data_IF_027756759990
#
_entry.id   IF_027756759990
#
_cell.length_a   1.000
_cell.length_b   1.000
_cell.length_c   1.000
_cell.angle_alpha   90.00
_cell.angle_beta   90.00
_cell.angle_gamma   90.00
#
_symmetry.space_group_name_H-M   'P 1'
#
loop_
_entity.id
_entity.type
_entity.pdbx_description
1 polymer ?
#
# COMPACT_ATOMS: atom_id res chain seq x y z
N UNK A 1 -47.45 -64.02 27.58
CA UNK A 1 -46.95 -64.74 25.95
C UNK A 1 -47.43 -63.80 25.10
N UNK A 2 -46.54 -63.22 24.13
CA UNK A 2 -46.22 -62.65 22.66
C UNK A 2 -47.37 -61.42 22.94
N UNK A 3 -46.07 -59.93 22.27
CA UNK A 3 -45.89 -58.64 21.90
C UNK A 3 -46.78 -58.53 20.41
N UNK A 4 -47.18 -57.67 20.66
CA UNK A 4 -47.16 -57.22 18.66
C UNK A 4 -46.16 -56.23 18.55
N UNK A 5 -45.44 -56.45 17.56
CA UNK A 5 -44.83 -55.63 16.59
C UNK A 5 -44.86 -54.68 16.28
N UNK A 6 -44.43 -53.33 16.57
CA UNK A 6 -44.49 -51.92 15.69
C UNK A 6 -43.67 -52.33 14.41
N UNK A 7 -43.62 -51.46 13.49
CA UNK A 7 -43.26 -51.05 12.36
C UNK A 7 -42.29 -50.20 12.43
N UNK A 8 -40.70 -50.65 11.42
CA UNK A 8 -39.63 -49.54 12.22
C UNK A 8 -39.68 -48.40 10.74
N UNK A 9 -39.21 -47.49 11.94
CA UNK A 9 -38.86 -45.65 11.80
C UNK A 9 -38.32 -46.00 10.32
N UNK A 10 -38.85 -44.87 9.58
CA UNK A 10 -38.52 -44.43 8.26
C UNK A 10 -37.30 -43.46 8.94
N UNK A 11 -36.23 -43.60 8.97
CA UNK A 11 -35.61 -42.41 10.20
C UNK A 11 -33.94 -42.58 9.49
N UNK A 12 -33.34 -42.85 8.19
CA UNK A 12 -31.87 -43.32 7.98
C UNK A 12 -31.61 -43.12 6.59
N UNK A 13 -31.84 -41.76 5.88
CA UNK A 13 -32.05 -41.55 4.65
C UNK A 13 -31.65 -39.99 3.64
N UNK A 14 -31.25 -39.44 4.80
CA UNK A 14 -30.41 -37.88 4.43
C UNK A 14 -29.90 -37.10 5.25
N UNK A 15 -28.78 -38.23 5.30
CA UNK A 15 -27.06 -37.58 5.97
C UNK A 15 -26.04 -37.55 5.65
N UNK A 16 -26.33 -38.25 3.63
CA UNK A 16 -25.15 -38.03 3.01
C UNK A 16 -24.87 -36.95 1.83
N UNK A 17 -25.44 -35.94 2.32
CA UNK A 17 -25.67 -35.36 0.76
C UNK A 17 -25.00 -33.63 1.13
N UNK A 18 -24.60 -33.68 1.94
CA UNK A 18 -23.80 -32.29 2.08
C UNK A 18 -22.26 -31.76 2.38
N UNK A 19 -21.80 -33.16 2.14
CA UNK A 19 -20.19 -32.70 2.38
C UNK A 19 -19.36 -32.21 1.12
N UNK A 20 -20.13 -31.61 0.38
CA UNK A 20 -19.83 -30.92 -0.53
C UNK A 20 -18.13 -29.83 -0.41
N UNK A 21 -17.26 -30.61 -1.08
CA UNK A 21 -15.90 -30.01 -0.29
C UNK A 21 -15.83 -29.04 -0.73
N UNK A 22 -15.58 -27.99 0.66
CA UNK A 22 -14.85 -26.64 0.65
C UNK A 22 -13.85 -26.59 0.03
N UNK A 23 -13.85 -26.17 -1.06
CA UNK A 23 -12.85 -26.13 -1.91
C UNK A 23 -11.88 -24.59 -1.21
N UNK A 24 -11.05 -25.51 -0.64
CA UNK A 24 -10.21 -24.46 0.35
C UNK A 24 -9.65 -23.20 -0.99
N UNK A 25 -9.52 -21.94 -0.43
CA UNK A 25 -9.15 -20.94 -1.42
C UNK A 25 -7.81 -21.03 -1.46
N UNK A 26 -7.12 -21.53 -2.34
CA UNK A 26 -5.90 -21.23 -2.70
C UNK A 26 -4.57 -20.56 -1.59
N UNK A 27 -4.50 -21.08 -0.86
CA UNK A 27 -3.60 -19.99 0.44
C UNK A 27 -2.26 -19.24 0.01
N UNK A 28 -1.65 -20.64 -1.43
CA UNK A 28 -0.37 -19.80 -1.54
C UNK A 28 -0.33 -18.35 -2.28
N UNK A 29 -1.23 -18.24 -3.36
CA UNK A 29 -1.24 -16.94 -3.93
C UNK A 29 -1.08 -15.77 -3.08
N UNK A 30 -1.84 -15.65 -1.97
CA UNK A 30 -2.21 -14.88 -0.70
C UNK A 30 -0.67 -14.91 0.21
N UNK A 31 -0.20 -16.20 0.20
CA UNK A 31 1.22 -16.06 1.12
C UNK A 31 2.20 -15.52 0.30
N UNK A 32 2.32 -15.87 -0.61
CA UNK A 32 3.26 -14.94 -1.80
C UNK A 32 3.00 -13.43 -2.01
N UNK A 33 1.93 -12.96 -2.24
CA UNK A 33 1.75 -12.03 -2.18
C UNK A 33 2.00 -10.78 -0.99
N UNK A 34 1.45 -11.45 0.53
CA UNK A 34 1.98 -11.26 1.50
C UNK A 34 3.64 -11.24 1.89
N UNK A 35 4.24 -11.87 1.09
CA UNK A 35 5.67 -12.07 1.34
C UNK A 35 6.39 -10.77 0.77
N UNK A 36 5.99 -10.86 -0.82
CA UNK A 36 6.03 -9.67 -1.73
C UNK A 36 6.27 -8.31 -1.08
N UNK A 37 4.72 -8.09 -0.23
CA UNK A 37 4.37 -6.52 0.57
C UNK A 37 5.41 -6.54 1.69
N UNK A 38 5.68 -7.64 2.39
CA UNK A 38 6.44 -7.66 3.21
C UNK A 38 7.99 -7.28 2.79
N UNK A 39 8.73 -7.60 1.89
CA UNK A 39 9.77 -7.44 1.45
C UNK A 39 9.99 -5.74 0.79
N UNK A 40 9.13 -5.64 0.08
CA UNK A 40 9.22 -4.00 -0.65
C UNK A 40 8.79 -2.85 0.37
N UNK A 41 8.50 -3.27 1.37
CA UNK A 41 8.69 -2.45 2.85
C UNK A 41 9.87 -2.33 3.17
N UNK A 42 10.54 -2.51 3.62
CA UNK A 42 11.47 -3.07 4.02
C UNK A 42 12.96 -2.10 2.96
N UNK A 43 12.88 -2.47 1.38
CA UNK A 43 13.15 -2.05 0.49
C UNK A 43 12.99 -0.64 0.71
N UNK A 44 11.98 -0.13 0.38
CA UNK A 44 11.83 1.58 0.63
C UNK A 44 12.43 2.11 1.45
N UNK A 45 12.64 1.30 2.50
CA UNK A 45 13.30 1.95 3.70
C UNK A 45 15.22 1.96 3.56
N UNK A 46 15.47 0.86 3.15
CA UNK A 46 16.69 0.59 2.87
C UNK A 46 17.12 2.21 1.49
N UNK A 47 16.28 1.66 0.70
CA UNK A 47 16.56 3.11 -0.73
C UNK A 47 16.30 4.23 0.06
N UNK A 48 15.20 4.75 1.18
CA UNK A 48 15.37 5.99 1.84
C UNK A 48 17.16 6.21 2.47
N UNK A 49 17.52 5.28 2.85
CA UNK A 49 18.62 5.49 3.76
C UNK A 49 19.99 5.41 2.81
N UNK A 50 20.24 4.46 1.96
CA UNK A 50 21.04 4.93 0.86
C UNK A 50 21.01 6.23 -0.01
N UNK A 51 19.91 6.63 -0.17
CA UNK A 51 19.49 8.16 -0.40
C UNK A 51 19.61 9.01 0.24
N UNK A 52 19.64 9.36 1.81
CA UNK A 52 20.02 10.15 3.38
C UNK A 52 21.40 10.24 2.92
N UNK A 53 22.18 8.43 2.87
CA UNK A 53 23.37 9.09 3.40
C UNK A 53 24.32 9.21 1.73
N UNK A 54 23.80 9.41 0.67
CA UNK A 54 24.65 9.61 -0.57
C UNK A 54 24.99 8.54 -0.96
N UNK A 55 24.72 6.89 -0.42
CA UNK A 55 25.58 5.78 -0.56
C UNK A 55 24.90 5.32 -2.30
N UNK A 56 24.07 5.71 -2.70
CA UNK A 56 24.00 5.08 -4.26
C UNK A 56 24.51 5.06 -5.31
N UNK A 57 26.03 6.02 -4.90
CA UNK A 57 27.23 6.20 -5.73
C UNK A 57 28.33 5.15 -5.10
N UNK A 58 27.97 4.64 -4.18
CA UNK A 58 29.51 3.64 -3.52
C UNK A 58 29.79 2.51 -4.36
N UNK A 59 28.93 2.37 -5.87
CA UNK A 59 29.17 1.30 -6.42
C UNK A 59 28.90 1.74 -7.99
N UNK A 60 29.80 1.64 -8.49
CA UNK A 60 29.70 2.17 -9.48
C UNK A 60 28.99 1.67 -11.11
N UNK A 61 28.83 0.19 -10.52
CA UNK A 61 28.38 -0.75 -11.88
C UNK A 61 27.26 -1.30 -11.76
N UNK A 62 26.05 -1.96 -12.27
CA UNK A 62 24.93 -2.14 -12.26
C UNK A 62 24.75 -3.46 -13.55
N UNK A 63 24.42 -4.29 -13.20
CA UNK A 63 23.14 -4.93 -11.97
C UNK A 63 24.16 -5.54 -11.06
N UNK A 64 25.57 -6.00 -11.00
CA UNK A 64 26.36 -6.55 -10.52
C UNK A 64 27.21 -5.12 -9.04
N UNK A 65 27.88 -5.86 -8.19
CA UNK A 65 28.08 -5.19 -7.19
C UNK A 65 29.56 -5.74 -7.54
N UNK A 66 30.51 -4.85 -7.97
CA UNK A 66 32.05 -5.35 -8.09
C UNK A 66 32.28 -6.14 -9.06
N UNK A 67 31.25 -6.22 -10.59
CA UNK A 67 31.24 -7.99 -11.09
C UNK A 67 30.31 -8.97 -10.33
N UNK A 68 30.19 -9.01 -9.10
CA UNK A 68 29.26 -10.09 -8.16
C UNK A 68 27.75 -9.97 -8.41
N UNK A 69 27.00 -10.36 -8.81
CA UNK A 69 25.53 -10.49 -8.62
C UNK A 69 24.80 -10.42 -7.38
N UNK A 70 25.15 -11.77 -6.88
CA UNK A 70 24.68 -12.07 -5.31
C UNK A 70 25.52 -12.01 -4.40
N UNK A 71 26.48 -12.50 -4.76
CA UNK A 71 27.29 -13.06 -3.18
C UNK A 71 28.59 -12.18 -3.86
N UNK A 72 28.47 -11.13 -3.20
CA UNK A 72 29.50 -9.83 -3.11
C UNK A 72 30.46 -10.47 -1.50
N UNK A 73 31.31 -10.66 -1.62
CA UNK A 73 31.81 -10.75 -0.19
C UNK A 73 31.56 -10.17 1.05
N UNK A 74 31.19 -11.07 2.17
CA UNK A 74 30.62 -10.58 3.23
C UNK A 74 31.31 -9.90 4.13
N UNK A 75 32.36 -10.09 4.64
CA UNK A 75 33.47 -8.89 5.00
C UNK A 75 33.52 -7.74 4.16
N UNK A 76 33.66 -7.51 2.67
CA UNK A 76 33.97 -6.45 2.17
C UNK A 76 32.77 -5.51 1.82
N UNK A 77 31.48 -5.73 2.09
CA UNK A 77 30.46 -4.57 2.14
C UNK A 77 29.80 -4.64 3.48
N UNK A 78 29.90 -5.43 4.64
CA UNK A 78 30.10 -5.06 6.18
C UNK A 78 31.28 -3.86 6.46
N UNK A 79 32.08 -3.90 5.92
CA UNK A 79 33.06 -3.12 6.46
C UNK A 79 32.52 -2.09 5.97
N UNK A 80 32.21 -1.40 5.04
CA UNK A 80 31.87 0.09 4.19
C UNK A 80 30.41 0.28 4.48
N UNK A 81 29.84 1.17 5.44
CA UNK A 81 28.62 1.19 5.14
C UNK A 81 27.84 1.64 4.11
N UNK A 82 28.49 2.49 2.93
CA UNK A 82 27.55 2.63 1.86
C UNK A 82 27.66 1.22 1.45
N UNK A 83 28.34 1.09 1.30
CA UNK A 83 28.70 -0.41 0.15
C UNK A 83 27.45 -0.93 0.93
N UNK A 84 27.38 -1.16 2.18
CA UNK A 84 26.19 -2.24 2.66
C UNK A 84 25.19 -1.59 2.38
N UNK A 85 24.41 -1.09 2.48
CA UNK A 85 23.12 0.01 1.79
C UNK A 85 22.92 -0.27 0.64
N UNK A 86 23.58 -0.01 -0.13
CA UNK A 86 23.68 -0.23 -1.88
C UNK A 86 23.27 -1.48 -2.19
N UNK A 87 24.16 -2.71 -1.56
CA UNK A 87 24.09 -4.10 -1.62
C UNK A 87 23.04 -4.56 -1.38
N UNK A 88 23.12 -4.25 -0.06
CA UNK A 88 21.55 -4.99 0.62
C UNK A 88 20.59 -4.14 0.31
N UNK A 89 20.41 -3.21 -0.04
CA UNK A 89 19.21 -2.75 -1.04
C UNK A 89 18.77 -3.26 -2.91
N UNK A 90 20.08 -3.79 -3.48
CA UNK A 90 20.19 -4.67 -4.05
C UNK A 90 19.40 -6.03 -4.19
N UNK A 91 19.98 -6.63 -3.15
CA UNK A 91 20.05 -7.96 -2.75
C UNK A 91 17.76 -8.26 -2.34
N UNK A 92 17.35 -7.09 -1.90
CA UNK A 92 16.08 -7.13 -1.10
C UNK A 92 15.38 -6.98 -2.76
N UNK A 93 15.81 -6.14 -3.48
CA UNK A 93 15.64 -6.03 -4.53
C UNK A 93 14.87 -7.07 -5.75
N UNK A 94 16.18 -8.32 -5.95
CA UNK A 94 16.01 -8.82 -6.45
C UNK A 94 15.58 -10.37 -6.07
N UNK A 95 15.56 -10.21 -4.32
CA UNK A 95 14.20 -11.03 -3.55
C UNK A 95 12.99 -10.67 -3.67
N UNK A 96 12.32 -9.67 -3.97
CA UNK A 96 11.30 -8.68 -4.56
C UNK A 96 10.95 -9.13 -5.81
N UNK A 97 11.76 -9.16 -6.80
CA UNK A 97 11.77 -10.24 -8.55
C UNK A 97 11.48 -11.41 -8.25
N UNK A 98 12.31 -12.00 -7.55
CA UNK A 98 11.71 -13.98 -7.38
C UNK A 98 10.39 -13.85 -6.73
N UNK A 99 10.29 -13.24 -5.80
CA UNK A 99 8.88 -13.23 -5.22
C UNK A 99 7.81 -12.78 -5.98
N UNK A 100 8.14 -11.86 -6.66
CA UNK A 100 6.87 -11.35 -7.53
C UNK A 100 7.01 -12.56 -8.65
N UNK A 101 7.91 -13.23 -9.82
CA UNK A 101 7.54 -14.29 -10.54
C UNK A 101 7.02 -15.50 -9.59
N UNK A 102 7.67 -16.23 -8.46
CA UNK A 102 6.84 -17.18 -7.99
C UNK A 102 5.35 -16.60 -7.67
N UNK A 103 5.66 -15.46 -7.31
CA UNK A 103 3.51 -15.08 -7.16
C UNK A 103 2.90 -15.20 -8.33
N UNK A 104 3.66 -14.54 -9.78
CA UNK A 104 3.35 -14.82 -10.96
C UNK A 104 2.52 -15.89 -11.32
N UNK A 105 3.66 -17.10 -11.33
CA UNK A 105 3.35 -18.62 -11.31
C UNK A 105 2.16 -19.57 -10.40
N UNK A 106 2.11 -18.59 -9.21
CA UNK A 106 1.06 -19.09 -8.55
C UNK A 106 -0.24 -18.35 -9.12
N UNK A 107 -0.17 -17.05 -9.06
CA UNK A 107 -1.23 -17.08 -9.65
C UNK A 107 -1.88 -17.26 -11.25
N UNK A 108 -0.88 -17.98 -12.01
CA UNK A 108 -1.49 -18.78 -13.08
C UNK A 108 -1.69 -20.07 -12.92
N UNK A 109 -1.47 -20.99 -11.79
CA UNK A 109 -1.32 -22.27 -11.40
C UNK A 109 -3.04 -22.41 -10.43
N UNK A 110 -3.11 -21.50 -9.72
CA UNK A 110 -3.86 -21.12 -8.67
C UNK A 110 -5.02 -20.36 -8.86
N UNK A 111 -4.94 -19.65 -9.35
CA UNK A 111 -5.95 -18.63 -9.46
C UNK A 111 -7.31 -18.79 -11.18
N UNK A 112 -8.26 -18.96 -10.60
CA UNK A 112 -8.91 -18.70 -11.98
C UNK A 112 -9.22 -17.64 -12.44
N UNK A 113 -9.21 -16.77 -12.08
CA UNK A 113 -9.69 -15.42 -12.62
C UNK A 113 -8.57 -14.75 -13.17
N UNK A 114 -8.37 -14.75 -14.66
CA UNK A 114 -7.87 -14.14 -15.92
C UNK A 114 -7.23 -12.83 -15.62
N UNK A 115 -8.11 -12.23 -15.14
CA UNK A 115 -7.89 -10.27 -14.64
C UNK A 115 -6.79 -10.39 -13.72
N UNK A 116 -6.41 -11.71 -12.49
CA UNK A 116 -5.34 -11.74 -11.18
C UNK A 116 -4.08 -11.96 -12.30
N UNK A 117 -4.33 -12.95 -13.31
CA UNK A 117 -2.85 -13.23 -14.23
C UNK A 117 -2.16 -11.90 -14.74
N UNK A 118 -3.04 -10.88 -15.71
CA UNK A 118 -2.61 -9.94 -15.96
C UNK A 118 -2.33 -9.12 -14.73
N UNK A 119 -2.79 -8.94 -13.56
CA UNK A 119 -2.44 -8.25 -11.86
C UNK A 119 -0.81 -8.70 -11.65
N UNK A 120 -0.85 -10.06 -11.92
CA UNK A 120 0.15 -10.84 -11.85
C UNK A 120 2.16 -10.41 -12.69
N UNK A 121 1.37 -10.29 -13.87
CA UNK A 121 2.14 -9.94 -15.00
C UNK A 121 2.42 -8.43 -15.05
N UNK A 122 1.30 -7.76 -14.48
CA UNK A 122 1.76 -6.18 -14.26
C UNK A 122 2.70 -6.04 -13.31
N UNK A 123 2.55 -6.86 -11.77
CA UNK A 123 3.36 -6.69 -10.95
C UNK A 123 4.71 -6.84 -11.41
N UNK A 124 5.14 -8.03 -11.82
CA UNK A 124 6.45 -8.39 -12.78
C UNK A 124 7.07 -7.33 -13.82
N UNK A 125 6.56 -6.84 -14.59
CA UNK A 125 6.78 -5.55 -15.58
C UNK A 125 6.77 -4.38 -14.56
N UNK A 126 6.11 -4.19 -13.58
CA UNK A 126 6.58 -3.17 -12.30
C UNK A 126 7.84 -3.22 -11.50
N UNK A 127 7.81 -4.31 -10.83
CA UNK A 127 9.51 -4.95 -10.17
C UNK A 127 10.20 -4.43 -11.20
N UNK A 128 10.33 -5.07 -12.58
CA UNK A 128 11.63 -4.99 -13.44
C UNK A 128 11.79 -3.38 -13.82
N UNK A 129 10.49 -2.74 -14.16
CA UNK A 129 10.59 -1.23 -14.49
C UNK A 129 11.65 -0.77 -13.11
N UNK A 130 10.97 -1.46 -11.91
CA UNK A 130 11.43 -0.21 -10.77
C UNK A 130 13.14 -0.54 -10.91
N UNK A 131 13.62 -1.98 -11.27
CA UNK A 131 15.10 -2.27 -11.30
C UNK A 131 15.60 -1.66 -11.88
N UNK A 132 15.23 -1.34 -13.33
CA UNK A 132 15.83 -0.69 -13.94
C UNK A 132 16.42 0.89 -13.81
N UNK A 133 15.15 1.27 -13.19
CA UNK A 133 15.54 2.75 -13.21
C UNK A 133 16.20 2.86 -11.95
N UNK A 134 16.20 1.78 -10.90
CA UNK A 134 17.02 1.41 -9.77
C UNK A 134 18.48 1.55 -10.34
N UNK A 135 18.97 0.70 -11.73
CA UNK A 135 19.58 1.03 -12.38
C UNK A 135 20.57 1.63 -12.95
N UNK A 136 19.47 2.56 -13.99
CA UNK A 136 19.83 3.28 -14.64
C UNK A 136 19.94 4.78 -13.84
N UNK A 137 19.61 5.37 -12.94
CA UNK A 137 20.27 6.00 -11.78
C UNK A 137 21.68 6.33 -11.39
N UNK A 138 22.13 5.07 -10.82
CA UNK A 138 23.20 4.73 -10.45
C UNK A 138 24.50 4.71 -11.83
N UNK A 139 24.27 4.51 -13.22
CA UNK A 139 24.88 4.11 -13.77
C UNK A 139 24.98 5.73 -14.68
N UNK A 140 23.94 6.52 -14.72
CA UNK A 140 23.44 7.47 -15.08
C UNK A 140 24.28 8.69 -14.66
N UNK A 141 24.02 8.74 -12.82
CA UNK A 141 24.04 9.70 -11.43
C UNK A 141 23.31 10.65 -12.45
N UNK A 142 21.88 10.43 -12.27
CA UNK A 142 20.84 10.90 -13.26
C UNK A 142 20.06 11.30 -11.91
N UNK A 143 19.72 12.47 -11.57
CA UNK A 143 18.82 13.36 -10.15
C UNK A 143 17.73 12.79 -10.42
N UNK A 144 16.89 13.39 -12.04
CA UNK A 144 15.90 12.96 -12.14
C UNK A 144 15.36 11.88 -12.52
N UNK A 145 15.92 10.65 -12.90
CA UNK A 145 15.97 9.19 -12.24
C UNK A 145 15.87 8.65 -10.94
N UNK A 146 16.59 9.49 -10.12
CA UNK A 146 16.66 8.66 -8.66
C UNK A 146 14.99 9.89 -7.94
N UNK A 147 14.78 10.76 -8.70
CA UNK A 147 13.53 11.10 -7.87
C UNK A 147 12.24 10.22 -8.36
N UNK A 148 12.20 10.24 -10.30
CA UNK A 148 11.24 9.07 -10.67
C UNK A 148 11.12 7.82 -10.07
N UNK A 149 12.46 7.44 -9.90
CA UNK A 149 12.69 5.98 -8.95
C UNK A 149 11.84 5.72 -7.76
N UNK A 150 12.03 7.24 -6.88
CA UNK A 150 11.20 6.96 -5.63
C UNK A 150 10.28 7.44 -5.25
N UNK A 151 9.44 7.91 -6.96
CA UNK A 151 7.68 8.16 -6.59
C UNK A 151 7.22 7.50 -7.28
N UNK A 152 7.68 6.45 -7.81
CA UNK A 152 7.25 4.96 -8.33
C UNK A 152 7.56 3.96 -7.58
N UNK A 153 8.16 3.86 -6.73
CA UNK A 153 8.68 2.73 -5.71
C UNK A 153 7.02 2.47 -4.63
N UNK A 154 6.42 3.50 -4.06
CA UNK A 154 5.23 3.72 -3.04
C UNK A 154 4.13 3.22 -4.04
N UNK A 155 4.32 3.39 -5.58
CA UNK A 155 2.72 2.94 -5.79
C UNK A 155 3.48 1.26 -6.26
N UNK A 156 4.18 0.68 -6.68
CA UNK A 156 4.34 -0.51 -6.89
C UNK A 156 4.18 -1.04 -5.38
N UNK A 157 4.57 -0.68 -4.56
CA UNK A 157 3.90 -1.07 -2.68
C UNK A 157 2.64 -0.89 -2.59
N UNK A 158 1.77 -0.07 -3.36
CA UNK A 158 0.31 0.23 -2.79
C UNK A 158 -0.55 -0.98 -4.40
N UNK A 159 0.40 -1.13 -4.97
CA UNK A 159 -0.11 -2.23 -6.11
C UNK A 159 -0.32 -3.68 -5.30
N UNK A 160 1.23 -3.91 -4.59
CA UNK A 160 1.45 -5.24 -3.53
C UNK A 160 0.54 -5.64 -2.82
N UNK A 161 0.32 -4.56 -2.15
CA UNK A 161 -1.07 -4.44 -1.17
C UNK A 161 -2.30 -4.46 -2.21
N UNK A 162 -2.84 -4.15 -3.17
CA UNK A 162 -3.86 -4.61 -3.85
C UNK A 162 -4.19 -6.26 -4.13
N UNK A 163 -2.66 -6.51 -4.31
CA UNK A 163 -2.38 -7.84 -4.56
C UNK A 163 -2.73 -8.90 -3.89
N UNK A 164 -2.20 -8.22 -1.97
CA UNK A 164 -2.78 -8.95 -1.08
C UNK A 164 -4.06 -9.17 -0.48
N UNK A 165 -4.76 -7.86 -0.96
CA UNK A 165 -6.05 -7.29 -0.83
C UNK A 165 -7.37 -8.55 -1.55
N UNK A 166 -6.70 -8.67 -2.90
CA UNK A 166 -7.59 -8.69 -3.52
C UNK A 166 -7.02 -10.89 -4.18
N UNK A 167 -5.86 -11.17 -3.19
CA UNK A 167 -5.70 -12.81 -2.49
C UNK A 167 -5.95 -13.30 -1.46
N UNK A 168 -6.91 -12.35 -0.74
CA UNK A 168 -7.16 -12.54 0.90
C UNK A 168 -8.11 -13.74 0.90
N UNK A 169 -8.30 -14.36 1.52
CA UNK A 169 -9.48 -15.37 2.07
C UNK A 169 -10.56 -14.64 2.01
N UNK A 170 -10.68 -13.64 2.94
CA UNK A 170 -11.76 -12.85 3.21
C UNK A 170 -12.39 -12.22 1.89
N UNK A 171 -11.90 -11.51 1.05
CA UNK A 171 -11.79 -10.72 -0.15
C UNK A 171 -12.92 -12.20 -1.11
N UNK A 172 -12.00 -12.65 -1.09
CA UNK A 172 -12.64 -14.38 -2.19
C UNK A 172 -13.86 -14.99 -1.83
N UNK A 173 -13.97 -15.06 -0.22
CA UNK A 173 -15.77 -15.27 0.57
C UNK A 173 -16.77 -14.54 -0.40
N UNK A 174 -16.39 -12.92 0.16
CA UNK A 174 -17.16 -12.22 -0.20
C UNK A 174 -17.25 -11.67 -1.63
N UNK A 175 -16.10 -11.94 -3.05
CA UNK A 175 -16.45 -12.23 -4.24
C UNK A 175 -17.81 -12.77 -4.22
N UNK A 176 -17.49 -14.61 -4.04
CA UNK A 176 -18.28 -15.89 -4.32
C UNK A 176 -19.41 -15.31 -3.75
N UNK A 177 -19.78 -14.70 -2.63
CA UNK A 177 -21.17 -14.65 -2.16
C UNK A 177 -21.99 -13.61 -2.67
N UNK A 178 -21.42 -12.67 -3.78
CA UNK A 178 -22.21 -12.03 -4.82
C UNK A 178 -22.10 -12.30 -5.99
N UNK A 179 -21.39 -13.54 -6.25
CA UNK A 179 -21.99 -14.38 -7.58
C UNK A 179 -22.62 -14.82 -7.25
N UNK A 180 -23.11 -15.89 -6.31
CA UNK A 180 -24.00 -16.72 -5.81
C UNK A 180 -25.56 -16.18 -5.36
N UNK A 181 -26.02 -14.57 -4.70
CA UNK A 181 -26.67 -14.03 -4.76
C UNK A 181 -27.54 -13.28 -5.69
N UNK A 182 -28.24 -13.36 -6.48
CA UNK A 182 -28.65 -12.76 -8.30
C UNK A 182 -30.01 -12.40 -7.58
N UNK A 183 -30.68 -13.12 -6.35
CA UNK A 183 -32.30 -13.30 -6.34
C UNK A 183 -32.41 -13.21 -4.96
N UNK A 184 -31.85 -12.59 -3.91
CA UNK A 184 -32.41 -12.50 -2.44
C UNK A 184 -33.04 -10.85 -2.24
N UNK A 185 -34.17 -10.91 -2.89
CA UNK A 185 -35.46 -9.69 -3.15
C UNK A 185 -36.16 -9.49 -1.65
N UNK A 186 -36.24 -10.22 -0.84
CA UNK A 186 -37.40 -9.74 0.06
C UNK A 186 -37.43 -8.99 1.31
N UNK A 187 -35.69 -8.52 1.69
CA UNK A 187 -35.18 -7.85 2.49
C UNK A 187 -34.99 -6.94 2.18
N UNK A 188 -34.67 -6.23 1.33
CA UNK A 188 -33.72 -4.87 0.91
C UNK A 188 -34.25 -3.80 1.73
N UNK A 189 -33.51 -3.19 2.89
CA UNK A 189 -33.65 -2.23 3.36
C UNK A 189 -33.74 -0.89 2.47
N UNK A 190 -33.90 0.34 2.70
CA UNK A 190 -34.00 1.57 2.16
C UNK A 190 -32.61 2.07 1.47
N UNK A 191 -32.94 2.95 0.80
CA UNK A 191 -32.07 3.39 -0.20
C UNK A 191 -30.54 4.00 0.79
N UNK A 192 -29.47 3.29 0.77
CA UNK A 192 -28.46 3.46 1.30
C UNK A 192 -27.55 5.00 0.98
N UNK A 193 -26.76 5.67 1.39
CA UNK A 193 -25.82 6.67 1.35
C UNK A 193 -24.90 5.93 0.89
N UNK A 194 -24.82 5.90 -0.72
CA UNK A 194 -23.65 5.18 -1.60
C UNK A 194 -22.70 6.37 -1.85
N UNK A 195 -21.40 5.84 -1.47
CA UNK A 195 -19.82 6.49 -1.23
C UNK A 195 -20.23 6.86 -2.82
N UNK A 196 -19.70 8.13 -3.28
CA UNK A 196 -19.57 8.53 -4.48
C UNK A 196 -17.69 8.26 -4.76
N UNK A 197 -16.86 7.06 -5.54
CA UNK A 197 -16.13 6.67 -6.12
C UNK A 197 -15.06 7.64 -5.71
N UNK A 198 -15.53 9.25 -6.34
CA UNK A 198 -14.12 9.85 -6.19
C UNK A 198 -13.83 10.28 -4.78
N UNK A 199 -14.59 10.38 -3.43
CA UNK A 199 -14.78 10.58 -2.02
C UNK A 199 -13.70 9.35 -1.93
N UNK A 200 -13.79 7.98 -2.24
CA UNK A 200 -13.22 6.69 -1.53
C UNK A 200 -11.48 7.01 -2.01
N UNK A 201 -11.36 7.37 -3.35
CA UNK A 201 -10.72 7.81 -4.13
C UNK A 201 -9.35 8.56 -3.74
N UNK A 202 -9.68 9.93 -3.26
CA UNK A 202 -9.13 10.92 -2.69
C UNK A 202 -8.00 10.90 -1.84
N UNK A 203 -8.64 10.03 -1.00
CA UNK A 203 -7.08 9.76 -0.01
C UNK A 203 -5.72 9.35 -0.14
N UNK A 204 -6.04 8.11 -1.43
CA UNK A 204 -4.98 7.50 -2.22
C UNK A 204 -4.33 8.56 -3.23
N UNK A 205 -4.86 9.31 -3.92
CA UNK A 205 -4.86 10.33 -4.79
C UNK A 205 -4.46 11.48 -3.94
N UNK A 206 -4.35 11.98 -2.46
CA UNK A 206 -4.04 12.99 -2.21
C UNK A 206 -2.47 12.93 -1.02
N UNK A 207 -2.32 11.28 -0.81
CA UNK A 207 -1.47 10.74 -0.21
C UNK A 207 -0.09 11.00 -1.49
N UNK A 208 -0.37 10.02 -2.33
CA UNK A 208 0.38 10.03 -3.92
C UNK A 208 0.73 11.41 -4.02
N UNK A 209 -0.32 12.48 -4.55
CA UNK A 209 0.84 14.20 -4.38
C UNK A 209 1.43 14.23 -3.73
N UNK A 210 1.06 13.86 -2.28
CA UNK A 210 2.32 14.37 -1.11
C UNK A 210 3.50 13.57 -1.12
N UNK A 211 3.67 12.49 -1.93
CA UNK A 211 5.02 11.18 -1.92
C UNK A 211 5.58 12.80 -3.34
N UNK A 212 4.65 13.03 -4.23
CA UNK A 212 5.57 13.31 -5.21
C UNK A 212 6.38 14.87 -4.81
N UNK A 213 5.33 15.82 -4.41
CA UNK A 213 5.55 17.06 -3.80
C UNK A 213 6.71 16.68 -2.57
N UNK A 214 6.93 15.62 -1.86
CA UNK A 214 7.82 15.63 -0.90
C UNK A 214 9.32 15.03 -1.40
N UNK A 215 9.28 14.30 -2.43
CA UNK A 215 10.49 13.99 -3.30
C UNK A 215 10.89 14.99 -4.44
N UNK A 216 10.04 15.89 -4.56
CA UNK A 216 10.55 17.06 -5.65
C UNK A 216 11.39 18.13 -4.11
N UNK A 217 11.56 17.94 -2.75
CA UNK A 217 11.44 18.93 -2.09
C UNK A 217 12.82 17.98 -1.69
N UNK A 218 13.08 16.68 -1.38
CA UNK A 218 14.30 16.10 -1.24
C UNK A 218 15.07 16.33 -2.65
N UNK A 219 14.97 16.56 -3.81
CA UNK A 219 15.68 16.59 -4.75
C UNK A 219 16.04 17.87 -5.64
N UNK A 220 15.54 19.17 -4.26
CA UNK A 220 15.83 20.21 -5.23
C UNK A 220 17.47 20.26 -5.59
N UNK A 221 17.94 21.09 -6.78
CA UNK A 221 18.62 21.58 -7.06
C UNK A 221 19.06 22.96 -6.19
N UNK A 222 20.24 22.87 -5.72
CA UNK A 222 20.72 24.11 -4.87
C UNK A 222 20.82 25.53 -5.95
N UNK A 223 20.80 25.66 -6.77
CA UNK A 223 21.26 26.31 -7.84
C UNK A 223 20.01 27.44 -8.27
N UNK A 224 18.75 26.58 -7.83
CA UNK A 224 17.21 27.01 -8.30
C UNK A 224 16.82 28.58 -7.24
N UNK A 225 16.41 29.44 -7.72
CA UNK A 225 16.11 30.82 -7.00
C UNK A 225 15.26 30.43 -5.66
N UNK A 226 15.14 31.01 -4.27
CA UNK A 226 14.39 30.47 -3.22
C UNK A 226 13.22 30.42 -3.56
N UNK A 227 13.01 31.16 -4.20
CA UNK A 227 11.11 31.02 -4.74
C UNK A 227 10.77 30.19 -5.02
N UNK A 228 11.41 29.23 -5.57
CA UNK A 228 11.04 27.30 -6.29
C UNK A 228 11.05 26.44 -4.71
N UNK A 229 11.93 27.16 -3.94
CA UNK A 229 11.75 26.01 -2.23
C UNK A 229 10.83 26.69 -1.56
N UNK A 230 10.96 28.06 -1.52
CA UNK A 230 9.11 28.37 -1.09
C UNK A 230 8.17 27.85 -1.45
N UNK A 231 7.81 28.03 -3.36
CA UNK A 231 6.76 26.91 -3.56
C UNK A 231 6.63 25.93 -3.52
N UNK A 232 7.56 25.09 -3.19
CA UNK A 232 7.24 23.65 -3.52
C UNK A 232 6.93 23.35 -1.57
N UNK A 233 7.78 24.11 -0.71
CA UNK A 233 7.52 24.21 0.59
C UNK A 233 5.62 24.21 1.16
N UNK A 234 5.32 25.47 0.39
CA UNK A 234 3.60 25.67 0.52
C UNK A 234 3.10 24.88 0.02
N UNK A 235 3.29 24.00 -1.29
CA UNK A 235 2.29 23.12 -2.05
C UNK A 235 2.57 21.97 -1.10
N UNK A 236 3.62 21.72 -0.74
CA UNK A 236 3.30 20.37 0.33
C UNK A 236 2.68 20.43 1.78
N UNK A 237 3.36 21.68 2.11
CA UNK A 237 1.90 21.70 3.43
C UNK A 237 1.19 22.44 3.09
N UNK A 238 0.50 22.65 1.96
CA UNK A 238 -1.04 22.81 1.79
C UNK A 238 -1.77 21.05 1.65
N UNK A 239 -1.13 20.24 0.85
CA UNK A 239 -1.93 19.15 1.02
C UNK A 239 -1.42 18.25 2.11
N UNK A 240 -0.16 18.45 2.66
CA UNK A 240 -0.53 17.84 4.08
C UNK A 240 -1.17 18.26 5.19
N UNK A 241 -1.90 19.40 4.74
CA UNK A 241 -2.84 20.31 5.73
C UNK A 241 -4.51 19.38 5.57
N UNK A 242 -4.95 19.33 3.86
CA UNK A 242 -5.92 18.92 3.55
C UNK A 242 -6.23 17.22 3.90
N UNK A 243 -5.02 16.80 3.92
CA UNK A 243 -4.87 14.97 4.11
C UNK A 243 -5.97 15.14 5.44
N UNK A 244 -5.75 15.48 7.06
CA UNK A 244 -6.95 15.61 7.89
C UNK A 244 -8.09 15.71 7.79
N UNK A 245 -8.13 16.93 7.33
CA UNK A 245 -9.65 17.25 6.71
C UNK A 245 -10.29 15.92 5.78
N UNK A 246 -9.96 15.43 4.52
CA UNK A 246 -10.53 14.69 3.69
C UNK A 246 -10.21 13.39 4.35
N UNK A 247 -9.78 13.11 5.24
CA UNK A 247 -9.52 11.78 6.29
C UNK A 247 -10.58 11.57 7.18
N UNK A 248 -10.99 12.93 8.01
CA UNK A 248 -11.99 13.39 8.91
C UNK A 248 -13.34 12.90 8.25
N UNK A 249 -13.45 14.21 6.98
CA UNK A 249 -14.57 13.55 6.05
C UNK A 249 -14.80 12.11 5.69
N UNK A 250 -14.29 11.13 5.49
CA UNK A 250 -14.10 10.38 5.28
C UNK A 250 -14.63 9.00 6.38
N UNK A 251 -14.61 9.54 7.77
CA UNK A 251 -14.86 8.77 8.62
C UNK A 251 -15.64 9.22 9.02
N UNK A 252 -16.38 10.28 9.20
CA UNK A 252 -17.98 10.81 9.24
C UNK A 252 -18.61 10.16 8.49
N UNK A 253 -18.31 10.18 7.29
CA UNK A 253 -19.14 9.38 6.00
C UNK A 253 -19.28 7.78 6.42
N UNK A 254 -18.10 7.45 6.90
CA UNK A 254 -18.28 6.02 6.70
C UNK A 254 -18.59 5.24 8.62
N UNK A 255 -18.92 6.40 9.09
CA UNK A 255 -19.31 6.09 10.88
C UNK A 255 -20.61 5.98 10.30
N UNK A 256 -21.48 6.27 9.25
CA UNK A 256 -23.32 6.39 8.81
C UNK A 256 -23.69 4.91 8.23
N UNK A 257 -22.33 4.34 7.76
CA UNK A 257 -22.77 2.85 7.19
C UNK A 257 -22.94 1.52 7.92
N UNK A 258 -24.17 0.79 7.61
CA UNK A 258 -24.49 -0.21 8.59
C UNK A 258 -23.52 -1.16 8.83
N UNK A 259 -22.54 -1.62 7.71
CA UNK A 259 -21.57 -2.13 8.33
C UNK A 259 -19.85 -1.85 7.66
N UNK A 260 -19.80 -1.44 8.57
CA UNK A 260 -18.39 -0.33 8.47
C UNK A 260 -16.93 -0.94 9.30
N UNK A 261 -17.09 -2.41 9.58
CA UNK A 261 -16.23 -2.78 10.23
C UNK A 261 -14.71 -2.52 9.87
N UNK A 262 -14.49 -3.24 8.75
CA UNK A 262 -13.45 -3.15 7.61
C UNK A 262 -12.88 -1.77 7.39
N UNK A 263 -13.76 -0.80 6.99
CA UNK A 263 -13.32 0.61 6.19
C UNK A 263 -12.96 1.09 7.88
N UNK A 264 -13.69 0.86 9.11
CA UNK A 264 -13.19 2.17 10.66
C UNK A 264 -12.26 1.24 10.86
N UNK A 265 -11.90 0.31 10.72
CA UNK A 265 -10.42 -0.05 11.17
C UNK A 265 -9.09 0.52 10.32
N UNK A 266 -9.09 0.45 8.64
CA UNK A 266 -8.68 1.09 7.88
C UNK A 266 -8.27 2.52 8.13
N UNK A 267 -9.28 3.21 8.03
CA UNK A 267 -9.56 4.83 8.38
C UNK A 267 -8.87 5.19 9.69
N UNK A 268 -8.66 4.38 10.79
CA UNK A 268 -8.45 4.36 12.50
C UNK A 268 -6.72 4.01 12.02
N UNK A 269 -6.32 2.92 11.24
CA UNK A 269 -5.05 2.88 11.06
C UNK A 269 -4.75 4.22 10.12
N UNK A 270 -5.11 4.65 9.28
CA UNK A 270 -4.72 5.45 8.33
C UNK A 270 -4.25 6.83 9.51
N UNK A 271 -5.53 6.92 10.24
CA UNK A 271 -5.31 8.38 11.13
C UNK A 271 -4.30 8.25 12.10
N UNK A 272 -4.03 6.99 12.36
CA UNK A 272 -2.67 6.67 13.70
C UNK A 272 -1.76 6.99 12.95
N UNK A 273 -1.90 6.82 11.55
CA UNK A 273 -0.42 6.53 10.78
C UNK A 273 -0.14 8.19 10.23
N UNK A 274 -1.00 9.15 9.82
CA UNK A 274 -1.23 10.17 9.74
C UNK A 274 -0.53 11.39 10.70
N UNK A 275 -0.94 11.22 11.83
CA UNK A 275 -0.49 11.70 13.32
C UNK A 275 1.08 11.09 13.24
N UNK A 276 1.46 10.39 12.85
CA UNK A 276 2.94 9.72 12.79
C UNK A 276 4.06 10.08 12.03
N UNK A 277 2.41 10.54 10.63
CA UNK A 277 3.45 11.33 9.40
C UNK A 277 3.73 12.71 9.50
N UNK A 278 2.83 13.40 10.55
CA UNK A 278 3.10 15.03 11.03
C UNK A 278 4.49 14.77 11.61
N UNK A 279 4.22 13.96 13.00
CA UNK A 279 4.94 14.56 13.65
C UNK A 279 6.51 13.90 13.12
N UNK A 280 6.83 13.09 12.10
CA UNK A 280 7.83 12.59 11.38
C UNK A 280 8.40 13.89 10.47
N UNK A 281 7.62 14.35 10.14
CA UNK A 281 7.17 15.64 9.27
C UNK A 281 7.96 17.18 9.66
N UNK A 282 7.32 17.39 10.93
CA UNK A 282 7.93 18.36 11.34
C UNK A 282 9.44 18.05 11.99
N UNK A 283 9.66 16.79 12.64
CA UNK A 283 11.14 15.86 12.75
C UNK A 283 11.78 16.34 11.38
N UNK A 284 11.58 15.71 10.35
CA UNK A 284 12.51 15.90 9.38
C UNK A 284 12.94 17.23 9.06
N UNK A 285 11.49 18.39 9.41
CA UNK A 285 12.44 19.65 8.86
C UNK A 285 13.33 19.93 9.86
N UNK A 286 13.30 19.70 11.37
CA UNK A 286 14.18 20.59 12.41
C UNK A 286 15.55 19.74 11.98
N UNK A 287 15.42 18.76 11.85
CA UNK A 287 16.60 17.47 11.57
C UNK A 287 17.58 18.11 10.14
N UNK A 288 16.88 18.83 9.18
CA UNK A 288 17.22 18.74 7.86
C UNK A 288 17.65 20.81 8.25
N UNK A 289 17.01 21.51 8.85
CA UNK A 289 16.66 22.57 8.72
C UNK A 289 16.95 23.47 9.78
N UNK A 290 17.01 23.11 11.13
CA UNK A 290 16.96 23.69 12.40
C UNK A 290 15.07 23.70 12.49
N UNK A 291 15.74 24.33 13.93
CA UNK A 291 13.87 25.27 14.71
C UNK A 291 13.87 26.51 13.89
N UNK A 292 12.73 27.16 13.08
CA UNK A 292 12.39 28.13 12.59
C UNK A 292 12.71 29.10 13.56
N UNK A 293 13.30 30.27 13.42
CA UNK A 293 13.65 31.26 13.85
C UNK A 293 12.62 31.88 15.15
N UNK A 294 11.85 32.30 14.31
CA UNK A 294 10.34 32.72 15.25
C UNK A 294 10.35 31.84 16.43
N UNK A 295 10.29 30.81 16.53
CA UNK A 295 10.05 29.30 17.73
C UNK A 295 10.89 29.41 18.67
N UNK A 296 12.19 29.81 18.26
CA UNK A 296 13.52 30.10 19.11
C UNK A 296 13.56 31.35 19.85
N UNK A 297 12.99 32.84 18.97
CA UNK A 297 12.82 33.76 19.57
C UNK A 297 11.63 34.02 20.64
N UNK A 298 10.64 33.33 20.70
CA UNK A 298 9.68 33.73 21.02
C UNK A 298 9.04 32.18 21.76
N UNK A 299 9.54 31.25 21.89
CA UNK A 299 8.87 29.82 22.52
C UNK A 299 10.13 29.02 23.87
N UNK A 300 11.24 28.54 22.66
CA UNK A 300 12.08 28.34 23.62
C UNK A 300 13.36 28.00 22.43
N UNK A 301 14.41 28.33 23.19
CA UNK A 301 15.81 28.27 22.92
C UNK A 301 16.11 26.53 22.76
N UNK A 302 16.23 26.17 21.84
CA UNK A 302 16.70 24.72 22.04
C UNK A 302 18.49 24.50 20.72
N UNK A 303 19.43 24.29 21.47
CA UNK A 303 20.37 24.52 21.45
C UNK A 303 20.68 23.15 20.30
N UNK A 304 20.49 23.05 18.83
CA UNK A 304 20.60 21.73 18.03
C UNK A 304 21.32 22.60 17.01
N UNK A 305 22.41 21.44 16.17
CA UNK A 305 22.87 21.69 15.42
C UNK A 305 22.56 20.56 14.24
N UNK A 306 22.33 21.13 13.28
CA UNK A 306 22.01 20.10 11.89
C UNK A 306 23.81 19.46 11.92
N UNK A 307 23.47 17.95 11.73
CA UNK A 307 24.63 17.31 11.25
C UNK A 307 24.23 16.74 10.02
N UNK A 308 24.65 17.26 9.13
CA UNK A 308 24.52 16.56 7.51
C UNK A 308 25.17 14.83 7.27
N UNK A 309 24.48 14.07 7.06
CA UNK A 309 24.68 12.75 6.97
C UNK A 309 24.48 12.01 8.35
N UNK A 310 23.90 12.87 9.31
CA UNK A 310 23.98 12.16 10.80
C UNK A 310 23.05 11.08 11.08
N UNK A 311 22.93 10.19 11.96
CA UNK A 311 22.57 9.08 11.91
C UNK A 311 20.68 9.59 12.63
N UNK A 312 20.47 10.68 12.94
CA UNK A 312 19.07 11.23 13.53
C UNK A 312 18.80 11.38 12.12
N UNK A 313 19.10 12.27 11.48
CA UNK A 313 18.65 12.71 10.29
C UNK A 313 18.36 11.66 8.85
N UNK A 314 19.42 10.65 8.96
CA UNK A 314 19.08 9.50 8.33
C UNK A 314 17.69 9.10 8.75
N UNK A 315 17.46 8.84 9.89
CA UNK A 315 16.71 7.51 10.54
C UNK A 315 15.84 8.34 9.98
N UNK A 316 15.46 9.91 11.01
CA UNK A 316 14.33 10.29 10.93
C UNK A 316 13.21 10.59 9.55
N UNK A 317 14.38 11.10 8.23
CA UNK A 317 13.96 11.50 7.23
C UNK A 317 13.71 9.85 6.21
N UNK A 318 14.37 8.95 6.70
CA UNK A 318 13.95 7.86 6.20
C UNK A 318 12.34 7.35 6.64
N UNK A 319 11.88 7.13 8.09
CA UNK A 319 11.51 6.93 8.45
C UNK A 319 9.79 7.91 8.10
N UNK A 320 10.24 8.96 7.97
CA UNK A 320 9.16 10.26 7.23
C UNK A 320 8.78 10.17 5.86
N UNK A 321 9.70 9.29 5.15
CA UNK A 321 9.54 8.83 3.60
C UNK A 321 8.68 7.25 3.34
N UNK A 322 9.11 6.56 4.41
CA UNK A 322 8.98 5.06 4.39
C UNK A 322 7.33 5.00 4.63
N UNK A 323 7.14 6.40 6.01
CA UNK A 323 5.69 6.08 6.56
C UNK A 323 4.55 6.35 5.56
N UNK A 324 5.16 7.90 4.84
CA UNK A 324 4.31 8.05 3.55
C UNK A 324 3.49 7.23 2.54
N UNK A 325 5.03 6.03 2.36
CA UNK A 325 4.86 4.99 1.33
C UNK A 325 3.49 4.09 2.25
N UNK A 326 3.87 3.95 3.88
CA UNK A 326 2.95 2.86 4.12
C UNK A 326 1.45 3.69 4.52
N UNK A 327 1.09 5.33 4.63
CA UNK A 327 0.23 5.22 4.47
C UNK A 327 -0.43 5.39 3.14
N UNK A 328 -0.15 5.66 1.61
CA UNK A 328 -0.73 5.06 1.02
C UNK A 328 -1.03 3.28 0.27
N UNK A 329 -0.22 2.69 1.27
CA UNK A 329 -0.85 1.28 1.39
C UNK A 329 -2.11 1.10 2.68
N UNK A 330 -2.22 1.82 3.13
CA UNK A 330 -3.85 1.80 3.53
C UNK A 330 -4.65 2.31 3.46
N UNK A 331 -4.38 4.01 2.39
CA UNK A 331 -5.37 4.17 1.90
C UNK A 331 -6.11 3.10 0.88
N UNK A 332 -4.89 2.65 0.00
CA UNK A 332 -5.12 1.96 -1.06
C UNK A 332 -6.40 0.81 -0.55
N UNK A 333 -5.51 0.31 0.62
CA UNK A 333 -6.57 -1.12 1.30
C UNK A 333 -8.00 -0.45 1.73
N UNK A 334 -8.20 0.67 2.11
CA UNK A 334 -9.08 1.46 2.52
C UNK A 334 -10.15 1.49 0.96
N UNK A 335 -9.40 2.20 0.02
CA UNK A 335 -9.79 2.28 -1.11
C UNK A 335 -10.89 0.83 -1.91
N UNK A 336 -10.08 -0.25 -1.63
CA UNK A 336 -10.49 -1.36 -2.21
C UNK A 336 -11.85 -2.07 -1.24
N UNK A 337 -11.63 -2.11 0.01
CA UNK A 337 -13.26 -2.61 1.01
C UNK A 337 -13.90 -1.57 0.62
N UNK A 338 -13.71 -0.15 0.73
CA UNK A 338 -14.72 1.20 0.06
C UNK A 338 -15.67 0.64 -1.24
N UNK A 339 -14.94 0.52 -2.13
CA UNK A 339 -15.35 0.40 -3.65
C UNK A 339 -15.92 -1.06 -3.47
N UNK A 340 -15.50 -1.94 -3.09
CA UNK A 340 -16.35 -3.43 -3.03
C UNK A 340 -17.87 -3.08 -2.30
N UNK A 341 -17.79 -2.36 -0.78
CA UNK A 341 -18.95 -2.34 -0.75
C UNK A 341 -19.74 -1.11 -1.04
N UNK A 342 -19.67 -0.06 -1.75
CA UNK A 342 -20.43 0.77 -3.16
C UNK A 342 -20.66 0.30 -3.83
N UNK A 343 -20.15 -0.69 -4.83
CA UNK A 343 -20.89 -1.86 -6.08
C UNK A 343 -21.99 -2.53 -5.37
N UNK A 344 -21.46 -3.09 -4.10
CA UNK A 344 -22.90 -3.91 -3.47
C UNK A 344 -24.05 -3.15 -3.21
N UNK A 345 -24.05 -1.64 -2.59
CA UNK A 345 -25.22 -1.53 -2.24
C UNK A 345 -25.80 -0.93 -3.47
N UNK A 346 -25.43 -0.43 -4.97
CA UNK A 346 -25.42 0.18 -6.19
C UNK A 346 -26.34 -0.72 -6.85
N UNK A 347 -26.04 -2.22 -6.39
CA UNK A 347 -26.62 -3.37 -7.01
C UNK A 347 -27.77 -3.65 -6.72
N UNK A 348 -28.36 -3.85 -4.93
CA UNK A 348 -29.23 -3.97 -4.65
C UNK A 348 -30.22 -2.57 -4.69
N UNK A 349 -29.96 -1.48 -5.27
CA UNK A 349 -30.85 0.01 -5.40
C UNK A 349 -31.81 -0.33 -6.72
N UNK A 350 -30.62 -0.87 -7.77
CA UNK A 350 -31.12 -1.03 -9.21
C UNK A 350 -32.04 -2.74 -9.01
N UNK A 351 -32.10 -3.14 -8.37
CA UNK A 351 -32.68 -4.49 -8.08
C UNK A 351 -34.52 -3.87 -7.48
N UNK A 352 -34.21 -3.19 -6.35
CA UNK A 352 -35.73 -2.71 -5.41
C UNK A 352 -36.53 -1.82 -7.04
N UNK A 353 -35.48 -1.17 -7.52
CA UNK A 353 -36.45 -0.32 -8.91
C UNK A 353 -36.70 -0.92 -9.66
N UNK A 354 -36.38 -2.45 -9.96
CA UNK A 354 -36.86 -3.13 -11.04
C UNK A 354 -38.39 -3.85 -10.57
N UNK A 355 -38.58 -4.09 -9.13
CA UNK A 355 -39.77 -4.90 -8.97
C UNK A 355 -40.52 -3.94 -8.60
N UNK A 356 -40.15 -2.46 -8.29
CA UNK A 356 -41.49 -1.92 -7.67
C UNK A 356 -41.31 -1.24 -9.23
N UNK A 357 -41.02 -1.43 -10.15
CA UNK A 357 -41.70 -1.23 -11.81
C UNK A 357 -42.16 -2.44 -12.26
N UNK A 358 -41.98 -3.45 -11.75
CA UNK A 358 -42.46 -4.63 -12.19
C UNK A 358 -43.92 -5.06 -11.62
N UNK A 359 -43.93 -4.67 -10.50
CA UNK A 359 -45.16 -5.19 -9.81
C UNK A 359 -46.41 -3.77 -9.55
N UNK A 360 -46.72 -2.55 -10.04
CA UNK A 360 -47.02 -1.80 -10.25
C UNK A 360 -47.82 -1.87 -11.86
N UNK A 361 -47.54 -3.09 -12.55
CA UNK A 361 -48.52 -3.68 -13.79
C UNK A 361 -49.21 -4.56 -13.53
#
# INVERSE_FOLDING_TARGET
MKQRGDPPSRGAASASHQSASHRDVPRLPHRLAWALMATVFPLIWMGGLVTTYNAGMAVPDWPSTYGYLFMYPLESWLKTWDVFLEHGHRLIGMTAGFLTIALLWSLWVHDRRPWMRKLGIAALLGVSLQGTLGGLRVVGREILLANVHGCVAPLFFAFTVSLTVLTSPRWRREEKSRESEPNAGENARPARRTFHPTFILSLPILVYIQIVLGAQLRHLPSELPPGWSFLWTILHLTVAALLPIVWGACSWYAAGLPSPFAQRRWLQAFGWLLVLQITLGLGTWVVNYNFPQWFQDWVVVIPYTVIDGGWLQALVTTAHTATGSLLLAVATAYAHWALAGAKAAARDHRFITHIRAAGSR
#
